data_IF_559991254912
#
_entry.id   IF_559991254912
#
_cell.length_a   1.000
_cell.length_b   1.000
_cell.length_c   1.000
_cell.angle_alpha   90.00
_cell.angle_beta   90.00
_cell.angle_gamma   90.00
#
_symmetry.space_group_name_H-M   'P 1'
#
loop_
_entity.id
_entity.type
_entity.pdbx_description
1 polymer ?
#
# COMPACT_ATOMS: atom_id res chain seq x y z
N UNK A 1 15.67 23.11 44.49
CA UNK A 1 14.15 23.10 43.99
C UNK A 1 14.72 21.99 42.57
N UNK A 2 13.55 20.96 42.80
CA UNK A 2 13.67 19.78 41.86
C UNK A 2 12.89 19.98 40.38
N UNK A 3 13.19 19.88 39.99
CA UNK A 3 12.36 20.29 38.52
C UNK A 3 11.83 19.15 37.91
N UNK A 4 10.39 18.88 37.81
CA UNK A 4 9.74 18.24 37.86
C UNK A 4 9.31 18.54 35.86
N UNK A 5 9.24 17.09 35.87
CA UNK A 5 8.51 16.82 34.40
C UNK A 5 7.44 17.43 33.76
N UNK A 6 6.37 17.69 34.79
CA UNK A 6 5.23 18.24 34.11
C UNK A 6 5.84 20.14 34.21
N UNK A 7 6.80 20.40 34.96
CA UNK A 7 6.57 22.29 34.63
C UNK A 7 8.09 22.24 33.23
N UNK A 8 8.37 21.31 32.81
CA UNK A 8 9.23 20.92 31.55
C UNK A 8 8.30 20.82 30.37
N UNK A 9 7.70 20.21 30.70
CA UNK A 9 5.87 20.16 29.77
C UNK A 9 5.28 21.65 29.87
N UNK A 10 4.74 22.18 30.72
CA UNK A 10 4.31 23.46 30.94
C UNK A 10 4.93 24.56 30.79
N UNK A 11 6.72 24.22 30.32
CA UNK A 11 7.25 25.34 30.03
C UNK A 11 7.00 25.34 28.62
N UNK A 12 7.70 23.97 27.66
CA UNK A 12 7.29 23.86 26.56
C UNK A 12 5.93 24.31 25.98
N UNK A 13 5.37 23.96 26.74
CA UNK A 13 3.66 24.84 26.07
C UNK A 13 3.35 26.28 26.40
N UNK A 14 3.77 26.93 26.99
CA UNK A 14 3.72 28.15 27.39
C UNK A 14 4.99 28.90 25.86
N UNK A 15 5.93 28.23 25.65
CA UNK A 15 6.84 28.50 24.30
C UNK A 15 5.97 28.17 22.80
N UNK A 16 5.19 27.37 23.03
CA UNK A 16 4.58 26.74 21.90
C UNK A 16 3.22 27.59 21.66
N UNK A 17 3.09 28.48 22.74
CA UNK A 17 1.85 29.37 22.39
C UNK A 17 2.16 30.55 21.90
N UNK A 18 3.55 30.80 22.67
CA UNK A 18 4.31 32.11 22.29
C UNK A 18 4.96 32.07 20.73
N UNK A 19 5.50 30.82 20.29
CA UNK A 19 5.94 30.46 18.83
C UNK A 19 5.46 31.40 17.91
N UNK A 20 5.88 31.65 16.85
CA UNK A 20 5.16 32.42 15.65
C UNK A 20 5.52 31.58 14.74
N UNK A 21 6.54 30.79 14.47
CA UNK A 21 6.54 29.97 13.34
C UNK A 21 6.48 28.83 13.37
N UNK A 22 6.28 27.87 12.78
CA UNK A 22 5.56 26.62 12.49
C UNK A 22 6.70 25.44 12.94
N UNK A 23 8.03 25.99 12.69
CA UNK A 23 9.33 25.66 12.73
C UNK A 23 9.73 25.45 14.47
N UNK A 24 9.01 25.91 15.03
CA UNK A 24 9.89 26.18 15.93
C UNK A 24 8.20 26.07 17.23
N UNK A 25 6.97 25.81 16.61
CA UNK A 25 5.88 24.75 17.30
C UNK A 25 5.91 23.54 17.39
N UNK A 26 6.79 22.80 15.98
CA UNK A 26 7.06 21.49 15.44
C UNK A 26 8.11 21.28 16.92
N UNK A 27 9.72 22.17 16.86
CA UNK A 27 10.08 21.65 18.05
C UNK A 27 10.19 21.69 19.26
N UNK A 28 8.85 22.41 19.92
CA UNK A 28 8.47 22.57 21.01
C UNK A 28 7.29 21.20 21.10
N UNK A 29 6.88 21.05 20.24
CA UNK A 29 5.61 19.70 20.07
C UNK A 29 6.73 18.67 20.35
N UNK A 30 7.56 18.71 19.19
CA UNK A 30 8.62 17.17 19.74
C UNK A 30 8.97 16.76 20.79
N UNK A 31 9.60 18.07 21.48
CA UNK A 31 10.02 18.15 23.01
C UNK A 31 8.81 17.71 23.58
N UNK A 32 7.55 18.10 24.30
CA UNK A 32 6.87 17.31 24.86
C UNK A 32 6.69 15.78 24.57
N UNK A 33 6.74 15.61 23.19
CA UNK A 33 6.17 13.87 22.99
C UNK A 33 7.65 13.23 23.49
N UNK A 34 8.82 13.81 23.36
CA UNK A 34 10.10 13.10 23.89
C UNK A 34 9.81 12.79 25.66
N UNK A 35 9.59 13.74 26.05
CA UNK A 35 9.10 14.27 27.66
C UNK A 35 8.31 13.30 28.13
N UNK A 36 7.12 13.10 27.16
CA UNK A 36 5.92 12.34 27.32
C UNK A 36 6.01 10.66 27.29
N UNK A 37 6.83 10.66 26.36
CA UNK A 37 7.36 9.23 26.09
C UNK A 37 8.75 8.32 27.00
N UNK A 38 9.40 9.60 27.36
CA UNK A 38 10.48 9.08 28.74
C UNK A 38 9.86 9.28 29.81
N UNK A 39 8.62 9.81 29.93
CA UNK A 39 8.23 9.81 31.06
C UNK A 39 7.50 8.23 31.51
N UNK A 40 7.77 7.95 33.07
CA UNK A 40 6.83 6.75 33.80
C UNK A 40 5.94 6.71 34.24
N UNK A 41 5.17 8.13 33.47
CA UNK A 41 4.03 8.64 33.94
C UNK A 41 2.83 8.18 33.12
N UNK A 42 1.82 6.77 33.24
CA UNK A 42 1.06 6.73 32.64
C UNK A 42 -0.15 8.00 31.88
N UNK A 43 -0.71 8.61 32.58
CA UNK A 43 -1.48 9.57 32.76
C UNK A 43 -0.99 10.77 31.53
N UNK A 44 0.27 11.03 30.93
CA UNK A 44 0.68 11.88 30.12
C UNK A 44 1.03 10.58 29.13
N UNK A 45 0.91 9.52 28.88
CA UNK A 45 1.17 8.86 27.70
C UNK A 45 -0.55 9.08 26.67
N UNK A 46 -1.20 9.20 27.12
CA UNK A 46 -3.15 9.33 26.82
C UNK A 46 -2.76 10.19 25.45
N UNK A 47 -2.54 11.32 25.84
CA UNK A 47 -2.33 12.41 24.62
C UNK A 47 -1.29 12.19 23.45
N UNK A 48 -0.59 11.48 24.02
CA UNK A 48 0.82 11.40 22.57
C UNK A 48 0.10 11.18 21.22
N UNK A 49 -1.13 10.84 20.95
CA UNK A 49 -1.85 10.54 19.54
C UNK A 49 -1.93 12.13 19.03
N UNK A 50 -2.70 12.63 19.69
CA UNK A 50 -2.91 14.17 19.43
C UNK A 50 -2.24 15.11 19.08
N UNK A 51 -0.65 14.78 19.93
CA UNK A 51 0.60 15.90 20.06
C UNK A 51 1.11 15.09 18.86
N UNK A 52 1.24 14.49 18.43
CA UNK A 52 1.62 13.89 17.08
C UNK A 52 1.20 13.98 15.91
N UNK A 53 -0.05 14.08 15.85
CA UNK A 53 -0.92 14.84 14.84
C UNK A 53 -0.28 16.22 14.83
N UNK A 54 -0.56 17.11 15.84
CA UNK A 54 0.00 18.30 15.64
C UNK A 54 1.58 18.60 15.18
N UNK A 55 2.18 18.00 16.25
CA UNK A 55 3.58 17.44 15.34
C UNK A 55 3.56 17.19 13.60
N UNK A 56 2.95 16.48 13.40
CA UNK A 56 2.82 16.60 11.39
C UNK A 56 2.27 18.09 10.80
N UNK A 57 1.02 17.96 11.18
CA UNK A 57 1.05 19.39 10.59
C UNK A 57 1.79 20.28 10.85
N UNK A 58 2.76 21.01 12.08
CA UNK A 58 3.77 21.91 11.95
C UNK A 58 4.77 21.53 11.14
N UNK A 59 5.40 20.48 11.60
CA UNK A 59 6.70 19.84 10.96
C UNK A 59 6.20 20.03 9.22
N UNK A 60 5.45 19.76 8.89
CA UNK A 60 4.91 19.49 7.59
C UNK A 60 4.91 20.85 6.89
N UNK A 61 4.01 21.94 7.67
CA UNK A 61 3.92 23.22 7.26
C UNK A 61 5.45 24.14 7.75
N UNK A 62 6.17 24.02 8.49
CA UNK A 62 7.81 23.97 8.50
C UNK A 62 8.04 24.35 7.20
N UNK A 63 8.15 23.58 6.51
CA UNK A 63 8.74 23.19 4.58
C UNK A 63 8.05 24.18 4.09
N UNK A 64 7.18 24.60 4.03
CA UNK A 64 6.71 25.49 3.38
C UNK A 64 7.42 27.08 3.92
N UNK A 65 7.38 27.25 4.82
CA UNK A 65 8.10 28.44 5.53
C UNK A 65 9.54 28.77 5.63
N UNK A 66 10.02 27.63 5.17
CA UNK A 66 11.72 27.87 4.65
C UNK A 66 11.59 27.55 3.87
N UNK A 67 11.35 28.29 2.84
CA UNK A 67 11.22 28.80 1.06
C UNK A 67 12.48 28.45 0.40
N UNK A 68 13.86 28.59 1.37
CA UNK A 68 15.17 28.36 1.02
C UNK A 68 16.02 27.46 1.73
N UNK A 69 16.83 26.12 0.99
CA UNK A 69 17.81 25.52 1.29
C UNK A 69 17.97 25.25 2.87
N UNK A 70 18.70 24.10 3.33
CA UNK A 70 19.09 23.27 3.87
C UNK A 70 18.62 22.11 4.95
N UNK A 71 17.59 22.24 5.24
CA UNK A 71 16.62 21.49 6.31
C UNK A 71 15.91 20.28 5.16
N UNK A 72 16.36 19.62 4.42
CA UNK A 72 15.63 18.06 3.68
C UNK A 72 14.58 17.91 4.64
N UNK A 73 13.56 17.94 3.68
CA UNK A 73 12.13 17.24 4.68
C UNK A 73 12.71 15.56 5.37
N UNK A 74 13.07 15.27 6.52
CA UNK A 74 12.88 13.93 6.71
C UNK A 74 12.04 12.82 7.19
N UNK A 75 11.63 11.92 6.28
CA UNK A 75 10.86 11.42 6.37
C UNK A 75 10.63 10.61 7.91
N UNK A 76 11.44 10.21 8.34
CA UNK A 76 11.75 9.04 9.36
C UNK A 76 11.54 10.14 10.56
N UNK A 77 11.50 11.53 10.53
CA UNK A 77 10.95 12.29 12.11
C UNK A 77 9.22 12.19 12.16
N UNK A 78 8.57 11.73 11.37
CA UNK A 78 7.31 11.66 11.01
C UNK A 78 7.26 10.09 11.54
N UNK A 79 7.55 8.96 10.54
CA UNK A 79 7.77 7.88 10.47
C UNK A 79 7.81 6.94 11.99
N UNK A 80 9.10 7.22 12.24
CA UNK A 80 9.56 6.92 13.75
C UNK A 80 8.58 6.99 15.11
N UNK A 81 7.76 7.98 14.74
CA UNK A 81 6.99 8.50 15.84
C UNK A 81 5.37 7.77 15.78
N UNK A 82 4.99 7.38 14.25
CA UNK A 82 4.23 6.75 14.04
C UNK A 82 4.10 5.54 14.19
N UNK A 83 5.35 4.94 13.98
CA UNK A 83 5.53 3.65 14.82
C UNK A 83 4.91 2.56 16.02
N UNK A 84 5.41 4.03 16.75
CA UNK A 84 4.89 3.78 18.35
C UNK A 84 3.93 2.68 18.56
N UNK A 85 2.45 3.62 17.73
CA UNK A 85 1.26 3.25 17.58
C UNK A 85 1.29 1.57 17.19
N UNK A 86 -0.17 1.55 17.85
CA UNK A 86 -0.97 -0.10 16.77
C UNK A 86 -1.50 0.57 15.31
N UNK A 87 -1.64 -1.05 15.35
CA UNK A 87 -1.93 -0.59 13.87
C UNK A 87 -2.79 0.13 13.27
N UNK A 88 -4.27 0.35 14.12
CA UNK A 88 -5.15 0.87 13.54
C UNK A 88 -5.10 2.27 13.72
N UNK A 89 -4.04 2.86 14.80
CA UNK A 89 -3.44 4.56 15.07
C UNK A 89 -2.59 4.30 13.80
N UNK A 90 -1.49 3.85 13.71
CA UNK A 90 -0.53 4.02 12.75
C UNK A 90 -1.55 4.36 11.33
N UNK A 91 -1.91 3.63 10.96
CA UNK A 91 -3.16 3.39 9.64
C UNK A 91 -3.46 5.36 9.89
N UNK A 92 -4.49 5.74 10.66
CA UNK A 92 -4.85 6.74 10.81
C UNK A 92 -3.99 8.29 10.69
N UNK A 93 -2.80 7.85 11.33
CA UNK A 93 -1.82 8.73 11.54
C UNK A 93 -1.25 9.11 10.49
N UNK A 94 -0.89 7.67 9.43
CA UNK A 94 -0.26 7.65 7.47
C UNK A 94 -1.46 8.56 6.71
N UNK A 95 -2.66 8.02 6.49
CA UNK A 95 -3.91 8.97 6.09
C UNK A 95 -3.67 10.50 6.68
N UNK A 96 -3.73 11.04 7.34
CA UNK A 96 -3.08 12.41 8.25
C UNK A 96 -2.15 12.35 7.89
N UNK A 97 -1.43 12.65 8.08
CA UNK A 97 0.38 12.87 7.50
C UNK A 97 0.00 12.85 5.91
N UNK A 98 -0.25 11.76 5.23
CA UNK A 98 -0.41 11.90 3.41
C UNK A 98 -1.08 13.40 2.92
N UNK A 99 -2.70 13.53 3.95
CA UNK A 99 -3.36 14.70 3.40
C UNK A 99 -2.99 15.51 3.65
N UNK A 100 -1.72 15.95 4.34
CA UNK A 100 -0.98 17.03 5.05
C UNK A 100 -0.19 17.50 3.93
N UNK A 101 0.73 16.71 3.62
CA UNK A 101 2.01 16.52 2.48
C UNK A 101 0.99 16.92 1.36
N UNK A 102 0.13 16.62 0.94
CA UNK A 102 -0.76 16.60 -0.66
C UNK A 102 -0.94 18.33 -0.45
N UNK A 103 -1.83 18.47 0.52
CA UNK A 103 -2.35 19.99 0.80
C UNK A 103 -1.28 21.03 0.63
N UNK A 104 0.29 20.66 1.36
CA UNK A 104 1.56 21.70 1.07
C UNK A 104 1.82 21.53 -0.60
N UNK A 105 0.97 20.15 -1.05
CA UNK A 105 1.66 20.45 -2.65
C UNK A 105 3.26 19.45 -2.65
N UNK A 106 3.42 18.64 -1.73
CA UNK A 106 5.02 18.52 -1.66
C UNK A 106 4.60 16.51 -2.16
N UNK A 107 3.98 16.41 -3.50
CA UNK A 107 3.84 15.03 -3.98
C UNK A 107 5.03 14.08 -3.79
N UNK A 108 6.37 14.32 -4.52
CA UNK A 108 7.29 14.18 -4.36
C UNK A 108 7.86 13.04 -3.33
N UNK A 109 7.78 14.08 -2.02
CA UNK A 109 7.16 13.40 -0.62
C UNK A 109 6.32 12.03 -0.07
N UNK A 110 5.20 11.99 -1.37
CA UNK A 110 4.04 10.74 -0.92
C UNK A 110 4.48 9.64 -1.26
N UNK A 111 5.32 9.39 -1.72
CA UNK A 111 5.59 7.75 -2.39
C UNK A 111 5.60 6.78 -0.79
N UNK A 112 7.27 7.67 -0.01
CA UNK A 112 7.04 6.56 0.62
C UNK A 112 6.02 6.61 2.01
N UNK A 113 5.44 7.26 1.90
CA UNK A 113 3.83 7.21 2.95
C UNK A 113 2.83 6.26 2.35
N UNK A 114 2.52 6.27 1.42
CA UNK A 114 2.06 5.45 0.53
C UNK A 114 2.39 4.25 0.39
N UNK A 115 3.95 3.86 0.37
CA UNK A 115 4.24 2.54 0.78
C UNK A 115 3.99 2.22 1.78
N UNK A 116 4.09 2.56 3.23
CA UNK A 116 4.37 2.37 4.66
C UNK A 116 2.72 2.47 4.78
N UNK A 117 1.81 2.86 4.29
CA UNK A 117 0.36 3.25 4.51
C UNK A 117 -0.15 1.58 3.95
N UNK A 118 0.34 1.37 2.78
CA UNK A 118 -0.09 -0.31 2.04
C UNK A 118 0.31 -1.50 2.91
N UNK A 119 1.43 -1.46 3.50
CA UNK A 119 2.05 -2.19 4.43
C UNK A 119 1.18 -2.01 5.31
N UNK A 120 0.93 -1.24 6.56
CA UNK A 120 -0.01 -0.96 7.30
C UNK A 120 -0.76 -1.39 7.15
N UNK A 121 -2.20 -1.33 6.03
CA UNK A 121 -3.12 -1.56 5.38
C UNK A 121 -3.26 -3.25 5.55
N UNK A 122 -2.36 -3.36 4.53
CA UNK A 122 -1.86 -4.86 4.98
C UNK A 122 -2.48 -5.68 5.86
N UNK A 123 -1.46 -5.51 7.06
CA UNK A 123 -1.33 -5.64 8.30
C UNK A 123 -2.34 -5.58 9.00
N UNK A 124 -3.12 -4.06 8.96
CA UNK A 124 -4.51 -4.38 9.57
C UNK A 124 -5.43 -5.40 8.94
N UNK A 125 -5.70 -5.57 7.92
CA UNK A 125 -6.68 -6.59 6.91
C UNK A 125 -6.39 -7.80 7.52
N UNK A 126 -4.92 -8.45 7.79
CA UNK A 126 -4.59 -9.34 8.30
C UNK A 126 -5.07 -10.08 9.27
N UNK A 127 -4.74 -8.62 10.62
CA UNK A 127 -5.43 -8.87 12.15
C UNK A 127 -6.64 -8.97 12.30
N UNK A 128 -7.70 -8.31 10.97
CA UNK A 128 -9.08 -8.80 11.32
C UNK A 128 -9.50 -9.03 10.13
N UNK A 129 -8.67 -10.86 9.87
CA UNK A 129 -9.09 -11.24 8.82
C UNK A 129 -10.35 -12.28 8.77
N UNK A 130 -11.36 -11.66 7.81
CA UNK A 130 -12.83 -12.62 7.85
C UNK A 130 -12.61 -13.05 6.42
N UNK A 131 -13.19 -13.88 6.40
CA UNK A 131 -13.54 -14.73 4.50
C UNK A 131 -14.25 -14.33 3.54
N UNK A 132 -14.98 -12.98 3.92
CA UNK A 132 -15.82 -12.37 3.47
C UNK A 132 -14.86 -11.25 2.60
N UNK A 133 -14.05 -10.54 3.25
CA UNK A 133 -12.86 -10.05 3.25
C UNK A 133 -11.34 -10.38 2.05
N UNK A 134 -11.88 -11.60 1.94
CA UNK A 134 -10.74 -12.36 0.81
C UNK A 134 -10.22 -11.69 -0.07
N UNK A 135 -11.53 -11.73 -0.81
CA UNK A 135 -10.65 -10.69 -2.18
C UNK A 135 -10.70 -9.12 -1.88
N UNK A 136 -10.41 -8.50 -1.08
CA UNK A 136 -9.69 -6.85 -0.45
C UNK A 136 -8.41 -7.24 0.23
N UNK A 137 -8.19 -8.54 0.78
CA UNK A 137 -6.64 -8.86 1.41
C UNK A 137 -5.99 -9.56 0.31
N UNK A 138 -6.95 -9.83 -0.95
CA UNK A 138 -5.72 -10.34 -1.94
C UNK A 138 -5.47 -9.29 -2.37
N UNK A 139 -5.94 -8.13 -2.78
CA UNK A 139 -5.89 -6.81 -3.78
C UNK A 139 -4.64 -5.97 -2.97
N UNK A 140 -4.73 -6.00 -1.58
CA UNK A 140 -4.02 -5.23 -0.95
C UNK A 140 -2.49 -5.65 -0.57
N UNK A 141 -2.39 -7.33 -0.60
CA UNK A 141 -1.46 -8.16 -0.79
C UNK A 141 -0.77 -7.98 -1.77
N UNK A 142 -1.57 -7.77 -2.81
CA UNK A 142 -0.68 -7.16 -4.75
C UNK A 142 0.16 -5.73 -4.32
N UNK A 143 -0.51 -4.66 -3.49
CA UNK A 143 -0.05 -3.63 -3.49
C UNK A 143 1.18 -3.23 -1.81
N UNK A 144 1.50 -5.09 -1.65
CA UNK A 144 2.65 -4.77 -0.49
C UNK A 144 4.22 -5.34 -1.25
N UNK A 145 4.08 -5.21 -2.70
CA UNK A 145 5.85 -5.73 -2.99
C UNK A 145 5.69 -5.59 -4.38
N UNK A 146 6.82 -5.34 -5.11
CA UNK A 146 6.44 -6.01 -6.39
C UNK A 146 7.07 -7.41 -6.52
N UNK A 147 7.36 -7.91 -5.29
CA UNK A 147 6.99 -9.92 -5.43
C UNK A 147 5.59 -10.62 -5.30
N UNK A 148 5.03 -9.33 -4.77
CA UNK A 148 3.87 -10.13 -4.27
C UNK A 148 3.17 -10.05 -5.56
N UNK A 149 3.26 -9.41 -6.59
CA UNK A 149 2.47 -8.57 -7.86
C UNK A 149 2.64 -10.13 -8.71
N UNK A 150 4.20 -10.28 -8.36
CA UNK A 150 4.80 -11.46 -9.70
C UNK A 150 4.18 -13.03 -9.10
N UNK A 151 3.50 -13.02 -7.68
CA UNK A 151 3.31 -13.87 -7.29
C UNK A 151 1.54 -14.23 -7.55
N UNK A 152 0.81 -13.43 -7.60
CA UNK A 152 -0.01 -13.07 -8.09
C UNK A 152 -0.71 -13.02 -9.59
N UNK A 153 0.26 -13.10 -10.26
CA UNK A 153 0.87 -13.13 -11.81
C UNK A 153 0.83 -14.85 -12.19
N UNK A 154 1.74 -15.14 -11.42
CA UNK A 154 1.69 -16.65 -11.24
C UNK A 154 0.62 -17.51 -10.76
N UNK A 155 -0.06 -17.38 -9.77
CA UNK A 155 -1.27 -17.90 -9.46
C UNK A 155 -2.40 -17.85 -10.16
N UNK A 156 -3.02 -16.36 -11.17
CA UNK A 156 -3.71 -16.48 -11.88
C UNK A 156 -3.58 -17.20 -12.84
N UNK A 157 -2.05 -17.37 -13.27
CA UNK A 157 -1.88 -18.13 -14.68
C UNK A 157 -1.77 -19.38 -14.36
N UNK A 158 -1.61 -19.61 -13.64
CA UNK A 158 -2.14 -20.82 -12.70
C UNK A 158 -3.77 -22.12 -12.53
N UNK A 159 -4.26 -20.81 -11.87
CA UNK A 159 -5.61 -21.02 -12.06
C UNK A 159 -6.20 -20.85 -13.53
N UNK A 160 -5.61 -20.42 -14.51
CA UNK A 160 -5.77 -20.46 -16.14
C UNK A 160 -5.28 -21.62 -16.57
N UNK A 161 -4.15 -22.07 -16.14
CA UNK A 161 -3.63 -23.44 -16.19
C UNK A 161 -5.12 -24.33 -16.26
N UNK A 162 -5.41 -24.14 -14.75
CA UNK A 162 -6.27 -25.39 -14.36
C UNK A 162 -7.48 -25.41 -15.30
N UNK A 163 -7.93 -23.86 -15.54
CA UNK A 163 -9.68 -24.08 -15.68
C UNK A 163 -9.55 -24.06 -17.23
N UNK A 164 -8.34 -24.10 -17.98
CA UNK A 164 -8.46 -24.47 -19.44
C UNK A 164 -8.03 -26.18 -19.58
N UNK A 165 -7.71 -26.60 -18.68
CA UNK A 165 -7.42 -28.16 -18.85
C UNK A 165 -8.84 -28.95 -19.57
N UNK A 166 -8.39 -29.78 -20.65
CA UNK A 166 -9.72 -30.31 -21.25
C UNK A 166 -10.58 -31.32 -19.93
N UNK A 167 -11.57 -31.08 -20.06
CA UNK A 167 -12.31 -31.43 -19.05
C UNK A 167 -12.87 -32.97 -18.67
N UNK A 168 -12.90 -33.91 -18.04
CA UNK A 168 -13.06 -35.18 -18.13
C UNK A 168 -14.49 -35.63 -19.01
N UNK A 169 -14.98 -36.66 -19.40
CA UNK A 169 -15.47 -37.08 -19.59
C UNK A 169 -16.79 -36.67 -19.12
N UNK A 170 -16.79 -36.65 -17.62
CA UNK A 170 -18.68 -35.87 -17.13
C UNK A 170 -18.22 -35.03 -16.58
N UNK A 171 -17.34 -33.63 -16.63
CA UNK A 171 -17.86 -32.43 -16.51
C UNK A 171 -18.32 -31.23 -17.13
N UNK A 172 -19.07 -30.70 -16.58
CA UNK A 172 -19.48 -29.37 -18.04
C UNK A 172 -18.37 -28.82 -18.78
N UNK A 173 -18.45 -29.08 -19.98
CA UNK A 173 -17.18 -28.06 -20.80
C UNK A 173 -17.65 -27.06 -20.62
N UNK A 174 -16.72 -26.00 -19.94
CA UNK A 174 -16.64 -24.82 -20.11
C UNK A 174 -15.98 -23.94 -21.37
N UNK A 175 -15.06 -24.61 -22.16
CA UNK A 175 -14.47 -24.56 -22.90
C UNK A 175 -13.60 -25.56 -23.88
N UNK A 176 -13.68 -25.07 -24.94
CA UNK A 176 -13.10 -26.44 -26.14
C UNK A 176 -11.79 -25.18 -26.53
N UNK A 177 -10.62 -26.31 -26.16
CA UNK A 177 -8.83 -25.44 -26.74
C UNK A 177 -8.89 -26.37 -27.76
N UNK A 178 -8.22 -25.41 -28.43
CA UNK A 178 -7.63 -26.09 -29.87
C UNK A 178 -6.11 -25.60 -30.01
N UNK A 179 -4.85 -26.70 -29.28
CA UNK A 179 -3.71 -26.69 -29.33
C UNK A 179 -3.06 -26.26 -30.68
N UNK A 180 -2.48 -24.84 -30.71
CA UNK A 180 -0.99 -25.05 -31.71
C UNK A 180 -0.01 -26.17 -30.80
N UNK A 181 0.82 -26.80 -31.97
CA UNK A 181 2.15 -27.29 -31.57
C UNK A 181 3.06 -26.81 -31.06
N UNK A 182 3.38 -26.58 -30.41
CA UNK A 182 4.57 -25.26 -29.82
C UNK A 182 5.86 -26.57 -29.08
N UNK A 183 5.60 -27.42 -28.41
CA UNK A 183 6.23 -28.85 -27.79
C UNK A 183 5.28 -30.32 -27.74
N UNK A 184 6.35 -31.30 -27.95
CA UNK A 184 6.03 -32.56 -27.81
C UNK A 184 5.39 -32.94 -26.23
N UNK A 185 5.87 -32.28 -25.22
CA UNK A 185 5.58 -32.16 -23.74
C UNK A 185 3.70 -31.49 -23.64
N UNK A 186 3.02 -32.51 -23.65
CA UNK A 186 1.86 -31.64 -23.31
C UNK A 186 1.49 -30.77 -22.07
N UNK A 187 2.02 -30.81 -21.01
CA UNK A 187 2.34 -29.46 -20.33
C UNK A 187 2.67 -28.52 -20.45
N UNK A 188 4.24 -28.87 -21.66
CA UNK A 188 4.68 -27.32 -21.98
C UNK A 188 3.77 -26.67 -22.86
N UNK A 189 3.46 -27.61 -24.12
CA UNK A 189 2.56 -27.25 -24.69
C UNK A 189 1.09 -26.44 -24.69
N UNK A 190 0.43 -27.26 -23.23
CA UNK A 190 -0.96 -26.22 -22.62
C UNK A 190 -0.49 -24.92 -22.25
N UNK A 191 0.78 -25.09 -21.51
CA UNK A 191 1.64 -23.58 -21.38
C UNK A 191 1.92 -22.48 -21.97
N UNK A 192 2.33 -22.65 -22.86
CA UNK A 192 2.82 -22.39 -24.58
C UNK A 192 1.36 -21.33 -25.09
N UNK A 193 0.65 -22.17 -25.38
CA UNK A 193 -0.60 -21.75 -25.76
C UNK A 193 -1.97 -21.12 -25.44
N UNK A 194 -1.80 -20.87 -23.85
CA UNK A 194 -1.58 -20.09 -22.62
C UNK A 194 -1.27 -18.74 -22.77
N UNK A 195 -0.19 -18.94 -23.21
CA UNK A 195 0.64 -17.68 -22.87
C UNK A 195 0.42 -17.25 -24.19
N UNK A 196 0.36 -18.03 -25.35
CA UNK A 196 -0.08 -16.90 -26.15
C UNK A 196 -1.07 -16.61 -26.53
N UNK A 197 -2.08 -17.26 -26.07
CA UNK A 197 -3.60 -16.61 -25.85
C UNK A 197 -3.37 -15.25 -25.20
N UNK A 198 -2.92 -15.16 -24.43
CA UNK A 198 -3.09 -14.06 -23.10
C UNK A 198 -2.11 -12.90 -24.22
N UNK A 199 -1.16 -13.24 -24.86
CA UNK A 199 -1.02 -11.84 -25.53
C UNK A 199 -1.48 -11.87 -26.97
N UNK A 200 -2.34 -12.41 -27.43
CA UNK A 200 -2.73 -12.51 -28.64
C UNK A 200 -1.32 -12.90 -29.61
N UNK A 201 -1.14 -13.67 -29.54
CA UNK A 201 0.42 -14.00 -30.42
C UNK A 201 -0.47 -15.00 -31.62
N UNK A 202 -1.22 -15.34 -31.99
CA UNK A 202 -1.95 -16.68 -32.73
C UNK A 202 -3.17 -15.61 -33.32
N UNK A 203 -3.13 -16.52 -35.03
CA UNK A 203 -4.48 -16.55 -35.30
C UNK A 203 -5.75 -16.92 -34.88
N UNK A 204 -5.50 -17.76 -34.48
CA UNK A 204 -7.09 -18.50 -34.47
C UNK A 204 -6.74 -19.09 -32.64
N UNK A 205 -7.98 -18.88 -32.44
CA UNK A 205 -8.17 -18.65 -30.51
C UNK A 205 -8.08 -20.42 -29.74
N UNK A 206 -6.76 -20.11 -29.04
CA UNK A 206 -6.17 -21.75 -28.17
C UNK A 206 -7.88 -21.80 -27.36
N UNK A 207 -8.73 -20.86 -26.55
CA UNK A 207 -9.87 -20.75 -25.62
C UNK A 207 -10.96 -20.61 -26.45
N UNK A 208 -12.06 -21.40 -26.97
CA UNK A 208 -13.85 -20.84 -27.73
C UNK A 208 -14.54 -21.34 -25.62
N UNK A 209 -15.21 -20.49 -25.54
CA UNK A 209 -16.34 -20.68 -24.77
C UNK A 209 -17.23 -21.81 -25.23
N UNK A 210 -18.18 -22.87 -24.68
CA UNK A 210 -19.05 -23.82 -25.66
C UNK A 210 -20.17 -23.38 -24.89
N UNK A 211 -20.17 -22.35 -23.88
CA UNK A 211 -21.46 -21.90 -23.08
C UNK A 211 -21.61 -21.01 -22.50
N UNK A 212 -22.87 -20.07 -22.04
CA UNK A 212 -22.59 -18.69 -21.40
C UNK A 212 -21.75 -18.51 -20.45
N UNK A 213 -21.54 -19.72 -19.99
CA UNK A 213 -20.95 -19.81 -18.15
C UNK A 213 -18.94 -19.53 -18.97
N UNK A 214 -19.00 -20.55 -20.29
CA UNK A 214 -17.59 -20.17 -20.03
C UNK A 214 -17.25 -19.10 -20.50
N UNK A 215 -18.27 -18.35 -21.45
CA UNK A 215 -18.04 -16.73 -21.96
C UNK A 215 -17.89 -16.04 -20.67
N UNK A 216 -18.89 -15.93 -19.50
CA UNK A 216 -18.62 -15.30 -18.60
C UNK A 216 -17.21 -15.21 -17.77
N UNK A 217 -16.56 -16.33 -17.50
CA UNK A 217 -15.76 -16.86 -16.74
C UNK A 217 -14.10 -15.99 -17.72
N UNK A 218 -14.26 -16.75 -18.92
CA UNK A 218 -13.24 -15.98 -19.70
C UNK A 218 -13.06 -14.00 -20.18
N UNK A 219 -14.10 -13.58 -19.84
CA UNK A 219 -14.30 -12.51 -19.53
C UNK A 219 -14.01 -11.74 -18.31
N UNK A 220 -14.55 -12.66 -17.24
CA UNK A 220 -13.73 -12.19 -15.65
C UNK A 220 -12.17 -12.07 -15.85
N UNK A 221 -12.05 -13.60 -16.33
CA UNK A 221 -10.41 -13.99 -16.34
C UNK A 221 -9.65 -12.28 -17.17
N UNK A 222 -9.84 -12.58 -18.45
CA UNK A 222 -9.77 -11.08 -18.92
C UNK A 222 -9.78 -9.83 -18.35
N UNK A 223 -10.63 -9.48 -17.69
CA UNK A 223 -10.56 -8.29 -16.84
C UNK A 223 -9.64 -8.00 -15.44
N UNK A 224 -9.76 -9.54 -15.02
CA UNK A 224 -8.32 -9.20 -14.02
C UNK A 224 -7.56 -9.78 -14.34
N UNK A 225 -6.57 -10.06 -15.03
CA UNK A 225 -5.86 -9.78 -15.45
C UNK A 225 -5.51 -8.24 -16.51
N UNK A 226 -6.41 -7.74 -17.00
CA UNK A 226 -5.83 -6.68 -17.27
C UNK A 226 -5.70 -5.42 -15.99
N UNK A 227 -6.99 -5.52 -14.82
CA UNK A 227 -6.47 -4.88 -13.62
C UNK A 227 -4.92 -5.44 -13.09
N UNK A 228 -4.58 -6.06 -13.19
CA UNK A 228 -3.07 -6.88 -12.76
C UNK A 228 -2.49 -5.87 -13.40
N UNK A 229 -2.47 -6.42 -14.56
CA UNK A 229 -1.35 -5.88 -15.44
C UNK A 229 -1.25 -4.34 -15.74
N UNK A 230 -2.33 -3.55 -15.82
CA UNK A 230 -2.54 -2.22 -15.91
C UNK A 230 -2.24 -1.36 -14.38
N UNK A 231 -2.27 -2.34 -13.14
CA UNK A 231 -1.96 -1.93 -11.80
C UNK A 231 -0.28 -1.98 -11.80
N UNK A 232 0.35 -2.96 -12.01
CA UNK A 232 1.49 -3.20 -12.00
C UNK A 232 2.78 -2.81 -12.90
N UNK A 233 2.05 -1.89 -14.21
CA UNK A 233 2.38 -1.42 -15.12
C UNK A 233 2.79 0.00 -14.28
N UNK A 234 1.40 0.36 -14.15
CA UNK A 234 1.37 1.63 -13.73
C UNK A 234 2.15 1.72 -12.57
N UNK A 235 2.20 1.47 -11.19
CA UNK A 235 3.04 1.20 -10.69
C UNK A 235 4.65 1.27 -10.41
N UNK A 236 4.93 0.18 -11.81
CA UNK A 236 6.47 0.16 -12.39
C UNK A 236 6.84 1.76 -12.91
N UNK A 237 5.92 2.34 -13.42
CA UNK A 237 6.33 3.75 -14.38
C UNK A 237 6.13 4.86 -13.45
N UNK A 238 5.71 4.49 -12.32
CA UNK A 238 5.26 5.79 -11.35
C UNK A 238 6.86 5.79 -10.32
N UNK A 239 6.84 3.87 -9.79
CA UNK A 239 8.33 4.25 -9.19
C UNK A 239 9.80 4.37 -10.20
N UNK A 240 9.46 3.95 -11.51
CA UNK A 240 10.79 4.50 -12.03
C UNK A 240 11.27 5.57 -12.60
N UNK A 241 9.79 6.18 -12.79
CA UNK A 241 10.11 7.93 -13.44
C UNK A 241 9.77 8.96 -12.70
N UNK A 242 9.00 8.48 -11.35
CA UNK A 242 8.95 9.38 -10.04
C UNK A 242 8.11 9.88 -10.40
N UNK A 243 7.42 9.72 -10.99
CA UNK A 243 5.62 10.39 -11.26
C UNK A 243 4.72 10.19 -10.46
#
# INVERSE_FOLDING_TARGET
MTITIFDLINDEELRLVNATEASEKSTCINNIIQLKLHSSIPRLQNDIYVDVKKYIYFYIQSLKEKQYNYDEFSESHIVDLIQLFNVEQQFNLLEYALREIKREHLFEKTIEFENLLNKVEFKKECQNFKFRNFFKLFFTGCLYNNWSIAIALITCFMLCFIIYLPAPKDFPVLFKTTYYQVSDSFFLNHCSNILMSIFDIQQDKFVLPVNIWGTLVLILTKCFFIAIVVNVFVDQLKSRFKI
#
